data_IF_991863529959
#
_entry.id   IF_991863529959
#
_cell.length_a   1.000
_cell.length_b   1.000
_cell.length_c   1.000
_cell.angle_alpha   90.00
_cell.angle_beta   90.00
_cell.angle_gamma   90.00
#
_symmetry.space_group_name_H-M   'P 1'
#
loop_
_entity.id
_entity.type
_entity.pdbx_description
1 polymer ?
#
# COMPACT_ATOMS: atom_id res chain seq x y z
N UNK A 1 -5.76 -9.67 -19.71
CA UNK A 1 -3.62 -9.83 -20.49
C UNK A 1 -2.50 -8.54 -20.06
N UNK A 2 -1.41 -8.87 -20.80
CA UNK A 2 -0.45 -8.04 -20.44
C UNK A 2 -0.49 -6.60 -20.73
N UNK A 3 -1.53 -6.71 -22.38
CA UNK A 3 -1.94 -5.18 -22.54
C UNK A 3 -2.71 -4.51 -21.49
N UNK A 4 -3.63 -5.15 -20.86
CA UNK A 4 -4.87 -4.59 -19.60
C UNK A 4 -4.03 -4.47 -18.37
N UNK A 5 -3.35 -4.95 -18.30
CA UNK A 5 -2.00 -5.20 -17.11
C UNK A 5 -1.19 -3.77 -17.37
N UNK A 6 -0.70 -3.50 -17.92
CA UNK A 6 0.34 -2.22 -18.21
C UNK A 6 -0.77 -1.01 -18.39
N UNK A 7 -2.15 -1.24 -19.39
CA UNK A 7 -2.71 -0.30 -19.17
C UNK A 7 -3.36 0.61 -17.73
N UNK A 8 -3.48 -0.34 -17.09
CA UNK A 8 -4.50 -0.46 -16.13
C UNK A 8 -3.26 0.32 -14.83
N UNK A 9 -1.70 -0.29 -14.88
CA UNK A 9 -0.58 0.21 -14.24
C UNK A 9 -0.33 1.83 -14.40
N UNK A 10 -0.50 1.77 -15.82
CA UNK A 10 -0.35 3.39 -16.64
C UNK A 10 -1.36 4.36 -15.98
N UNK A 11 -2.41 4.12 -15.83
CA UNK A 11 -3.74 4.96 -15.18
C UNK A 11 -3.54 5.31 -13.59
N UNK A 12 -2.44 4.72 -13.11
CA UNK A 12 -2.15 4.90 -11.53
C UNK A 12 -0.91 5.80 -11.14
N UNK A 13 -0.33 6.36 -10.16
CA UNK A 13 0.95 6.56 -9.84
C UNK A 13 1.60 5.78 -9.68
N UNK A 14 3.25 6.03 -10.10
CA UNK A 14 4.14 4.56 -9.78
C UNK A 14 5.27 5.49 -8.82
N UNK A 15 5.53 4.97 -8.19
CA UNK A 15 7.02 5.04 -7.53
C UNK A 15 8.01 3.95 -7.72
N UNK A 16 9.65 4.54 -8.04
CA UNK A 16 10.32 3.55 -8.70
C UNK A 16 11.60 3.53 -7.99
N UNK A 17 12.32 2.09 -7.22
CA UNK A 17 13.36 2.03 -7.24
C UNK A 17 14.25 1.72 -8.38
N UNK A 18 15.28 2.51 -8.52
CA UNK A 18 15.92 1.87 -9.35
C UNK A 18 17.45 1.76 -9.18
N UNK A 19 18.53 1.03 -9.52
CA UNK A 19 19.71 0.86 -9.13
C UNK A 19 20.90 0.54 -10.42
N UNK A 20 21.76 1.11 -10.85
CA UNK A 20 22.36 1.21 -11.46
C UNK A 20 21.40 1.68 -13.21
N UNK A 21 20.33 2.26 -13.06
CA UNK A 21 19.63 2.48 -14.71
C UNK A 21 18.73 0.93 -14.61
N UNK A 22 18.52 0.53 -13.45
CA UNK A 22 17.32 -1.15 -13.93
C UNK A 22 16.13 -0.54 -12.32
N UNK A 23 15.03 -0.76 -13.08
CA UNK A 23 14.40 -1.16 -11.63
C UNK A 23 14.10 -2.31 -11.16
N UNK A 24 14.29 -1.96 -9.85
CA UNK A 24 14.24 -3.58 -8.62
C UNK A 24 13.30 -3.41 -7.88
N UNK A 25 12.22 -2.10 -7.58
CA UNK A 25 11.19 -2.62 -7.07
C UNK A 25 10.08 -1.06 -7.48
N UNK A 26 9.00 -1.47 -7.43
CA UNK A 26 8.08 -0.12 -7.61
C UNK A 26 6.68 -0.44 -6.57
N UNK A 27 6.18 0.67 -6.32
CA UNK A 27 5.13 0.63 -5.87
C UNK A 27 3.99 1.20 -6.94
N UNK A 28 2.57 0.73 -6.51
CA UNK A 28 1.89 2.11 -7.46
C UNK A 28 0.65 2.25 -6.19
N UNK A 29 -0.06 3.44 -6.86
CA UNK A 29 -0.97 4.02 -5.97
C UNK A 29 -2.31 4.72 -6.61
N UNK A 30 -3.54 4.84 -5.99
CA UNK A 30 -4.75 5.29 -6.72
C UNK A 30 -5.00 6.64 -6.22
N UNK A 31 -5.31 7.71 -6.57
CA UNK A 31 -5.91 8.95 -5.85
C UNK A 31 -7.77 8.20 -5.73
N UNK A 32 -8.30 9.34 -5.03
CA UNK A 32 -9.28 9.37 -4.77
C UNK A 32 -10.37 8.05 -4.69
N UNK A 33 -9.59 7.52 -3.86
CA UNK A 33 -9.99 5.74 -3.99
C UNK A 33 -11.97 5.59 -3.33
N UNK A 34 -12.43 5.03 -3.80
CA UNK A 34 -13.48 4.79 -2.80
C UNK A 34 -13.86 3.19 -3.14
N UNK A 35 -14.09 2.73 -1.69
CA UNK A 35 -14.98 1.41 -1.52
C UNK A 35 -15.41 1.12 -0.19
N UNK A 36 -16.78 -0.03 -1.00
CA UNK A 36 -17.43 -0.40 0.24
C UNK A 36 -16.82 -0.34 1.89
N UNK A 37 -15.53 -1.22 1.82
CA UNK A 37 -15.14 -1.91 2.91
C UNK A 37 -14.19 -0.51 3.62
N UNK A 38 -13.49 0.58 2.68
CA UNK A 38 -13.41 1.89 3.26
C UNK A 38 -13.97 2.67 3.07
N UNK A 39 -15.31 2.99 3.66
CA UNK A 39 -16.27 4.02 3.62
C UNK A 39 -15.92 4.60 4.41
N UNK A 40 -15.73 4.33 5.38
CA UNK A 40 -15.00 5.69 6.87
C UNK A 40 -14.11 6.35 6.35
N UNK A 41 -13.13 6.28 4.89
CA UNK A 41 -12.22 6.79 4.47
C UNK A 41 -12.34 7.54 3.00
N UNK A 42 -13.20 8.23 1.98
CA UNK A 42 -13.39 8.22 1.26
C UNK A 42 -12.23 9.20 0.72
N UNK A 43 -12.21 8.96 -1.16
CA UNK A 43 -11.45 9.85 -1.63
C UNK A 43 -9.73 9.56 -1.00
N UNK A 44 -9.83 8.03 -0.43
CA UNK A 44 -7.96 8.07 0.11
C UNK A 44 -7.40 8.21 -1.13
N UNK A 45 -6.17 8.02 -1.14
CA UNK A 45 -5.00 7.14 -1.93
C UNK A 45 -4.87 6.02 -1.26
N UNK A 46 -5.07 4.87 -2.20
CA UNK A 46 -4.91 3.46 -2.34
C UNK A 46 -3.90 2.88 -2.73
N UNK A 47 -2.88 2.11 -2.15
CA UNK A 47 -1.38 1.68 -2.46
C UNK A 47 -2.07 -0.02 -3.01
N UNK A 48 -1.89 0.32 -4.13
CA UNK A 48 -2.50 -1.37 -4.92
C UNK A 48 -1.23 -2.09 -5.36
N UNK A 49 -0.11 -1.92 -5.45
CA UNK A 49 0.96 -3.03 -5.85
C UNK A 49 1.99 -2.89 -5.46
N UNK A 50 2.66 -3.69 -4.62
CA UNK A 50 4.18 -3.51 -4.43
C UNK A 50 4.80 -4.59 -5.05
N UNK A 51 5.83 -4.49 -5.68
CA UNK A 51 6.53 -5.38 -6.35
C UNK A 51 8.35 -5.44 -6.15
N UNK A 52 8.75 -6.23 -5.54
CA UNK A 52 10.59 -6.18 -5.48
C UNK A 52 11.00 -7.49 -5.99
N UNK A 53 12.15 -7.02 -6.62
CA UNK A 53 12.90 -8.41 -7.33
C UNK A 53 13.40 -8.82 -6.27
N UNK A 54 13.33 -10.28 -6.04
CA UNK A 54 13.38 -11.67 -5.36
C UNK A 54 15.38 -11.55 -5.22
N UNK A 55 15.97 -10.89 -5.61
CA UNK A 55 16.95 -10.60 -5.29
C UNK A 55 17.54 -9.19 -4.34
N UNK A 56 16.48 -8.45 -4.05
CA UNK A 56 16.56 -6.87 -3.35
C UNK A 56 15.55 -7.50 -2.12
N UNK A 57 15.12 -8.58 -2.18
CA UNK A 57 13.86 -8.83 -0.53
C UNK A 57 14.84 -8.93 0.43
N UNK A 58 14.04 -9.11 1.70
CA UNK A 58 14.87 -8.96 2.80
C UNK A 58 16.01 -7.75 3.43
N UNK A 59 16.00 -6.66 2.70
CA UNK A 59 17.10 -5.64 2.82
C UNK A 59 16.07 -4.33 2.92
N UNK A 60 15.10 -4.25 3.47
CA UNK A 60 14.34 -2.99 4.22
C UNK A 60 13.64 -2.40 2.95
N UNK A 61 13.76 -2.90 1.94
CA UNK A 61 13.13 -2.16 0.30
C UNK A 61 11.89 -1.77 0.36
N UNK A 62 11.03 -2.61 0.97
CA UNK A 62 9.67 -2.27 0.77
C UNK A 62 9.23 -1.39 1.85
N UNK A 63 9.75 -0.90 3.07
CA UNK A 63 9.87 -0.47 4.03
C UNK A 63 10.25 1.13 3.18
N UNK A 64 11.10 1.32 2.64
CA UNK A 64 11.52 2.33 1.68
C UNK A 64 10.67 3.09 0.58
N UNK A 65 10.00 1.75 0.00
CA UNK A 65 9.00 2.22 -1.23
C UNK A 65 7.57 2.34 -0.57
N UNK A 66 7.14 2.50 0.84
CA UNK A 66 6.14 2.86 1.34
C UNK A 66 6.46 4.06 1.49
N UNK A 67 7.64 4.57 2.11
CA UNK A 67 8.34 5.91 2.64
C UNK A 67 7.90 6.73 1.59
N UNK A 68 8.21 6.23 0.73
CA UNK A 68 8.76 7.10 -1.02
C UNK A 68 7.19 7.32 -1.28
N UNK A 69 5.86 6.24 -1.30
CA UNK A 69 4.96 6.05 -1.87
C UNK A 69 3.96 7.67 -0.85
N UNK A 70 4.54 7.29 0.47
CA UNK A 70 3.94 8.31 1.72
C UNK A 70 4.29 9.96 0.77
N UNK A 71 6.09 10.09 0.89
CA UNK A 71 6.00 11.22 0.19
C UNK A 71 5.77 11.70 -1.48
N UNK A 72 5.23 11.22 -2.01
CA UNK A 72 4.41 11.28 -3.45
C UNK A 72 3.04 11.58 -3.13
N UNK A 73 2.37 10.90 -2.29
CA UNK A 73 0.90 11.00 -2.10
C UNK A 73 0.66 12.77 -1.35
N UNK A 74 1.91 12.97 -0.40
CA UNK A 74 1.58 14.28 0.53
C UNK A 74 1.92 14.76 -0.87
N UNK A 75 2.86 15.36 -1.51
CA UNK A 75 3.11 16.04 -2.40
C UNK A 75 1.74 16.53 -3.43
N UNK A 76 1.50 15.28 -3.97
CA UNK A 76 0.56 15.82 -5.15
C UNK A 76 -1.28 15.88 -4.43
N UNK A 77 -1.31 14.93 -3.09
CA UNK A 77 -2.82 15.32 -2.43
C UNK A 77 -2.53 15.34 -1.16
N UNK A 78 -1.99 16.77 -0.53
CA UNK A 78 -1.63 16.37 0.74
C UNK A 78 -2.94 16.47 1.74
N UNK A 79 -2.58 15.59 3.05
CA UNK A 79 -4.08 15.55 4.09
C UNK A 79 -4.67 14.40 3.44
N UNK A 80 -4.56 13.46 2.51
CA UNK A 80 -5.33 12.73 2.09
C UNK A 80 -4.68 11.23 3.03
N UNK A 81 -5.59 10.57 3.22
CA UNK A 81 -5.82 9.26 3.70
C UNK A 81 -4.82 8.31 3.21
N UNK A 82 -3.80 7.56 3.68
CA UNK A 82 -3.33 6.17 3.02
C UNK A 82 -3.89 5.00 3.04
N UNK A 83 -4.58 4.34 2.49
CA UNK A 83 -4.92 2.83 2.60
C UNK A 83 -4.72 2.37 1.85
N UNK A 84 -4.80 1.11 2.47
CA UNK A 84 -4.27 -0.55 1.20
C UNK A 84 -5.50 -1.61 1.79
N UNK A 85 -4.76 -2.74 0.86
CA UNK A 85 -5.50 -4.63 1.52
C UNK A 85 -4.33 -5.33 1.46
N UNK A 86 -4.11 -6.32 1.95
CA UNK A 86 -3.34 -7.35 2.04
C UNK A 86 -4.11 -8.59 2.33
N UNK A 87 -3.22 -9.81 2.40
CA UNK A 87 -4.31 -11.26 2.99
C UNK A 87 -3.36 -11.30 4.41
N UNK A 88 -4.85 -11.77 4.96
CA UNK A 88 -4.31 -12.39 6.21
C UNK A 88 -2.70 -13.43 6.83
N UNK A 89 -2.53 -14.07 5.47
CA UNK A 89 -1.46 -15.21 5.28
C UNK A 89 -0.48 -14.43 5.18
N UNK A 90 -0.43 -12.81 4.95
CA UNK A 90 0.93 -12.35 4.70
C UNK A 90 1.29 -11.68 6.12
N UNK A 91 1.99 -12.14 7.07
CA UNK A 91 2.44 -11.62 7.87
C UNK A 91 3.38 -10.75 7.95
N UNK A 92 4.76 -10.92 7.68
CA UNK A 92 5.80 -9.89 7.37
C UNK A 92 5.15 -8.72 6.70
N UNK A 93 3.73 -8.54 5.90
CA UNK A 93 3.47 -7.09 5.07
C UNK A 93 2.87 -6.40 6.44
N UNK A 94 2.36 -7.33 7.14
CA UNK A 94 1.02 -6.99 8.51
C UNK A 94 1.96 -6.38 9.42
N UNK A 95 3.30 -6.81 10.36
CA UNK A 95 4.51 -6.55 10.56
C UNK A 95 5.20 -5.35 9.93
N UNK A 96 5.31 -5.00 9.02
CA UNK A 96 5.68 -3.70 8.11
C UNK A 96 4.89 -2.78 8.30
N UNK A 97 3.63 -2.89 8.18
CA UNK A 97 2.69 -1.98 8.30
C UNK A 97 1.97 -1.44 9.76
N UNK A 98 2.36 -2.27 10.78
CA UNK A 98 2.50 -1.92 12.05
C UNK A 98 3.19 -0.63 12.32
N UNK A 99 4.32 -1.42 12.20
CA UNK A 99 5.74 -0.67 12.23
C UNK A 99 5.74 1.07 11.89
N UNK A 100 4.95 0.76 10.68
CA UNK A 100 4.79 2.01 10.10
C UNK A 100 3.83 2.90 9.91
N UNK A 101 3.16 2.89 11.01
CA UNK A 101 2.17 3.05 11.33
C UNK A 101 0.70 3.14 11.01
N UNK A 102 0.52 1.84 10.53
CA UNK A 102 -1.04 1.28 9.56
C UNK A 102 -1.79 0.66 10.79
N UNK A 103 -3.12 1.19 10.49
CA UNK A 103 -3.52 0.69 11.50
C UNK A 103 -5.09 -0.23 10.69
N UNK A 104 -5.43 -1.90 11.24
CA UNK A 104 -6.20 -2.31 10.74
C UNK A 104 -7.52 -2.00 10.53
N UNK A 105 -8.08 -1.75 9.23
CA UNK A 105 -10.01 -1.35 10.21
C UNK A 105 -10.73 -2.12 9.50
N UNK A 106 -10.37 -2.66 9.02
CA UNK A 106 -11.57 -4.26 8.13
C UNK A 106 -11.06 -5.46 8.13
N UNK A 107 -11.83 -6.24 8.05
CA UNK A 107 -11.75 -8.10 8.04
C UNK A 107 -12.53 -8.56 7.56
N UNK A 108 -12.17 -9.12 6.24
CA UNK A 108 -13.27 -9.68 5.70
C UNK A 108 -12.46 -11.49 5.61
N UNK A 109 -13.67 -11.84 6.84
CA UNK A 109 -13.00 -13.42 7.03
C UNK A 109 -13.09 -14.34 5.72
N UNK A 110 -11.84 -15.13 5.63
CA UNK A 110 -12.05 -16.24 4.18
C UNK A 110 -12.61 -15.52 2.96
N UNK A 111 -12.38 -14.41 2.76
CA UNK A 111 -12.77 -13.64 1.68
C UNK A 111 -12.12 -14.45 0.50
N UNK A 112 -10.83 -14.48 0.63
CA UNK A 112 -9.55 -15.39 -0.02
C UNK A 112 -9.55 -16.42 -0.20
N UNK A 113 -10.22 -17.12 0.01
CA UNK A 113 -10.47 -18.60 0.66
C UNK A 113 -10.65 -19.07 1.87
N UNK A 114 -10.78 -20.18 2.47
CA UNK A 114 -10.89 -20.70 3.78
C UNK A 114 -9.90 -20.52 4.58
N UNK A 115 -10.02 -20.20 5.75
CA UNK A 115 -8.61 -19.41 6.65
C UNK A 115 -7.53 -18.14 6.01
N UNK A 116 -8.28 -17.51 5.10
CA UNK A 116 -7.52 -16.62 4.24
C UNK A 116 -7.97 -15.60 4.26
N UNK A 117 -8.16 -14.10 4.99
CA UNK A 117 -8.41 -12.74 5.00
C UNK A 117 -8.12 -11.64 4.62
N UNK A 118 -8.97 -10.97 3.88
CA UNK A 118 -8.79 -9.84 3.63
C UNK A 118 -9.11 -9.03 4.37
N UNK A 119 -7.74 -8.23 4.59
CA UNK A 119 -7.79 -6.73 5.84
C UNK A 119 -7.25 -5.50 5.19
N UNK A 120 -7.56 -4.81 5.58
CA UNK A 120 -7.71 -3.58 4.96
C UNK A 120 -6.81 -2.89 6.17
N UNK A 121 -5.88 -1.85 5.81
CA UNK A 121 -5.34 -0.99 6.72
C UNK A 121 -5.87 0.47 6.05
N UNK A 122 -5.44 1.58 6.79
CA UNK A 122 -5.54 3.11 6.98
C UNK A 122 -4.05 3.35 7.89
N UNK A 123 -3.28 4.45 7.25
CA UNK A 123 -1.89 4.96 8.20
C UNK A 123 -3.13 6.09 8.61
N UNK A 124 -2.29 5.84 10.00
CA UNK A 124 -2.35 6.98 11.26
C UNK A 124 -2.07 8.49 10.72
N UNK A 125 -2.85 9.29 11.43
CA UNK A 125 -2.85 10.48 11.08
C UNK A 125 -1.73 10.82 12.11
N UNK A 126 -0.73 11.81 12.34
CA UNK A 126 0.46 12.60 12.79
C UNK A 126 -0.51 12.48 14.47
N UNK A 127 -1.54 13.76 14.49
CA UNK A 127 -2.36 13.37 16.34
C UNK A 127 -2.49 12.33 16.53
N UNK A 128 -2.85 11.08 16.21
CA UNK A 128 -3.33 9.51 16.28
C UNK A 128 -2.11 9.26 16.83
N UNK A 129 -0.88 9.31 16.11
CA UNK A 129 0.26 8.59 16.73
C UNK A 129 0.63 8.79 18.06
N UNK A 130 0.24 10.40 18.35
CA UNK A 130 0.89 10.80 19.53
C UNK A 130 -0.14 10.88 20.59
N UNK A 131 -1.27 10.08 20.73
CA UNK A 131 -2.17 9.98 21.72
C UNK A 131 -1.68 8.42 22.17
N UNK A 132 -0.35 7.97 22.23
CA UNK A 132 -0.21 6.88 22.93
C UNK A 132 0.28 7.08 24.11
#
# INVERSE_FOLDING_TARGET
GIAEYLENICSQHVVLWKEEGVVRAFMTWKDHFNCENLEAYPDSCYLTTLCVWPDYRGQGISEVMYAEAEKDIAAKFPGSRITLRTWSTNGAQEHILDKLGYSLVRRLKDDRGEGIDTVYFVKKEENEKNDR
#
